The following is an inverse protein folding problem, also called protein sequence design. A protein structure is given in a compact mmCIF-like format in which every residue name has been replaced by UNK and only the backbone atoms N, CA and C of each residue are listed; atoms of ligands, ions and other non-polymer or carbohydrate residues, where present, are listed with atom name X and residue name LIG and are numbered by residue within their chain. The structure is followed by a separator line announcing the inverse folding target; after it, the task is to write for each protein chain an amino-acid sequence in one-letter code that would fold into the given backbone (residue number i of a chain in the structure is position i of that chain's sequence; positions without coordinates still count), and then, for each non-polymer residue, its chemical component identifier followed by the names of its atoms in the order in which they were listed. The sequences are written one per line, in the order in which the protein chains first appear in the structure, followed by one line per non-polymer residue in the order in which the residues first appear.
data_IF_202757584728
#
_entry.id   IF_202757584728
#
_cell.length_a   1.000
_cell.length_b   1.000
_cell.length_c   1.000
_cell.angle_alpha   90.00
_cell.angle_beta   90.00
_cell.angle_gamma   90.00
#
_symmetry.space_group_name_H-M   'P 1'
#
loop_
_entity.id
_entity.type
_entity.pdbx_description
1 polymer ?
#
# COMPACT_ATOMS: atom_id res chain seq x y z
N UNK A 1 9.11 -20.15 -2.38
CA UNK A 1 9.66 -20.33 -0.97
C UNK A 1 8.99 -18.60 -0.19
N UNK A 2 8.08 -19.25 0.53
CA UNK A 2 7.40 -17.90 1.03
C UNK A 2 8.44 -17.14 1.70
N UNK A 3 8.07 -15.82 1.29
CA UNK A 3 8.78 -14.88 2.40
C UNK A 3 8.72 -14.97 4.29
N UNK A 4 9.58 -14.61 5.05
CA UNK A 4 9.28 -15.26 6.06
C UNK A 4 8.30 -13.93 6.90
N UNK A 5 7.76 -13.11 5.88
CA UNK A 5 6.91 -11.85 6.53
C UNK A 5 5.59 -12.12 6.42
N UNK A 6 5.35 -13.46 4.97
CA UNK A 6 4.63 -13.96 4.57
C UNK A 6 4.07 -15.25 5.45
N UNK A 7 5.18 -16.04 6.38
CA UNK A 7 5.19 -17.01 6.83
C UNK A 7 4.47 -16.49 7.98
N UNK A 8 5.06 -15.33 8.58
CA UNK A 8 4.91 -14.45 9.81
C UNK A 8 3.01 -14.36 9.88
N UNK A 9 2.76 -13.61 9.13
CA UNK A 9 1.42 -13.27 8.64
C UNK A 9 0.49 -14.63 8.82
N UNK A 10 1.08 -15.37 7.89
CA UNK A 10 -0.41 -16.67 8.04
C UNK A 10 -0.25 -17.13 9.28
N UNK A 11 0.87 -17.32 10.00
CA UNK A 11 0.82 -17.85 11.74
C UNK A 11 0.28 -17.06 11.92
N UNK A 12 -0.29 -15.71 12.10
CA UNK A 12 -1.18 -14.73 13.43
C UNK A 12 -2.26 -14.85 12.42
N UNK A 13 -2.41 -15.38 11.22
CA UNK A 13 -4.42 -15.56 10.70
C UNK A 13 -4.71 -17.24 11.06
N UNK A 14 -3.67 -17.96 11.43
CA UNK A 14 -3.75 -19.36 11.38
C UNK A 14 -4.53 -19.45 13.17
N UNK A 15 -3.44 -18.59 14.06
CA UNK A 15 -3.86 -18.33 15.34
C UNK A 15 -4.71 -17.94 15.69
N UNK A 16 -5.19 -16.43 14.95
CA UNK A 16 -6.63 -16.32 14.67
C UNK A 16 -7.72 -16.86 15.05
N UNK A 17 -7.70 -17.88 13.85
CA UNK A 17 -8.68 -18.90 13.38
C UNK A 17 -8.72 -20.03 14.56
N UNK A 18 -7.66 -20.07 15.13
CA UNK A 18 -7.85 -21.34 16.11
C UNK A 18 -8.20 -21.02 17.76
N UNK A 19 -8.22 -19.65 17.78
CA UNK A 19 -8.50 -19.16 18.94
C UNK A 19 -10.02 -19.00 18.62
N UNK A 20 -10.53 -18.69 17.95
CA UNK A 20 -12.00 -18.18 17.03
C UNK A 20 -12.79 -19.42 17.48
N UNK A 21 -12.13 -21.14 17.39
CA UNK A 21 -12.35 -22.32 17.63
C UNK A 21 -12.83 -22.46 19.04
N UNK A 22 -12.70 -21.67 20.08
CA UNK A 22 -12.63 -21.71 21.52
C UNK A 22 -11.10 -22.54 22.03
N UNK A 23 -10.19 -22.55 21.66
CA UNK A 23 -9.12 -23.40 21.97
C UNK A 23 -8.09 -22.33 22.65
N UNK A 24 -7.59 -22.05 23.79
CA UNK A 24 -6.70 -21.27 23.81
C UNK A 24 -5.75 -21.94 24.62
N UNK A 25 -4.26 -21.90 24.12
CA UNK A 25 -3.13 -22.64 24.50
C UNK A 25 -2.03 -21.48 24.90
N UNK A 26 -2.21 -20.10 24.62
CA UNK A 26 -1.27 -19.03 25.22
C UNK A 26 -2.09 -17.81 25.62
N UNK A 27 -1.95 -17.42 27.03
CA UNK A 27 -2.86 -15.88 26.93
C UNK A 27 -1.86 -14.76 26.52
N UNK A 28 -2.73 -14.84 25.05
CA UNK A 28 -1.95 -13.25 24.06
C UNK A 28 -3.30 -11.91 24.43
N UNK A 29 -2.64 -10.98 25.10
CA UNK A 29 -3.08 -9.74 25.05
C UNK A 29 -4.13 -9.50 23.64
N UNK A 30 -3.94 -10.35 22.74
CA UNK A 30 -4.34 -9.67 21.44
C UNK A 30 -6.28 -10.39 21.40
N UNK A 31 -6.85 -9.79 21.06
CA UNK A 31 -8.39 -10.65 20.16
C UNK A 31 -8.07 -11.32 19.34
N UNK A 32 -8.26 -12.43 18.64
CA UNK A 32 -8.55 -12.73 17.56
C UNK A 32 -8.75 -11.84 15.96
N UNK A 33 -9.56 -10.46 16.20
CA UNK A 33 -9.53 -9.76 15.14
C UNK A 33 -8.25 -8.83 14.97
N UNK A 34 -7.98 -8.05 16.39
CA UNK A 34 -6.53 -7.92 16.42
C UNK A 34 -5.61 -8.39 15.85
N UNK A 35 -5.70 -10.12 15.50
CA UNK A 35 -4.51 -11.12 15.28
C UNK A 35 -4.51 -11.05 13.45
N UNK A 36 -5.78 -10.65 12.95
CA UNK A 36 -6.08 -11.11 11.70
C UNK A 36 -5.57 -9.14 11.35
N UNK A 37 -6.01 -8.22 12.04
CA UNK A 37 -5.70 -6.88 11.50
C UNK A 37 -3.92 -6.74 11.28
N UNK A 38 -3.65 -7.33 12.23
CA UNK A 38 -1.67 -7.48 12.52
C UNK A 38 -1.61 -8.22 11.26
N UNK A 39 -1.91 -9.19 10.80
CA UNK A 39 -1.49 -10.06 9.92
C UNK A 39 -1.42 -9.07 8.23
N UNK A 40 -2.85 -8.68 8.33
CA UNK A 40 -2.53 -7.56 6.94
C UNK A 40 -1.85 -6.57 7.07
N UNK A 41 -1.68 -5.92 8.33
CA UNK A 41 -0.39 -4.98 8.70
C UNK A 41 0.73 -5.40 8.27
N UNK A 42 1.45 -6.57 8.47
CA UNK A 42 2.28 -7.00 8.21
C UNK A 42 2.64 -7.23 6.46
N UNK A 43 1.84 -7.61 6.04
CA UNK A 43 1.49 -7.90 4.57
C UNK A 43 1.58 -6.53 3.80
N UNK A 44 1.00 -4.95 4.81
CA UNK A 44 1.01 -4.22 3.93
C UNK A 44 2.23 -3.44 3.95
N UNK A 45 2.73 -3.83 4.80
CA UNK A 45 4.76 -3.43 4.92
C UNK A 45 5.51 -4.01 3.44
N UNK A 46 5.27 -5.38 3.47
CA UNK A 46 6.49 -5.83 2.67
C UNK A 46 5.91 -5.12 0.76
N UNK A 47 4.49 -4.65 0.94
CA UNK A 47 3.86 -4.40 -0.36
C UNK A 47 4.60 -2.70 -0.86
N UNK A 48 5.58 -2.73 0.42
CA UNK A 48 5.85 -0.67 0.01
C UNK A 48 7.51 -1.12 -0.04
N UNK A 49 8.22 -0.67 -1.06
CA UNK A 49 9.83 -0.62 -0.97
C UNK A 49 10.34 0.63 -1.36
N UNK A 50 11.46 0.87 -0.87
CA UNK A 50 12.04 1.70 -1.31
C UNK A 50 13.07 1.10 -2.86
N UNK A 51 13.19 1.50 -3.44
CA UNK A 51 13.80 1.05 -5.12
C UNK A 51 14.65 2.46 -5.11
N UNK A 52 15.86 2.63 -4.71
CA UNK A 52 16.66 4.15 -5.23
C UNK A 52 16.06 5.28 -4.78
N UNK A 53 15.60 5.69 -5.83
CA UNK A 53 14.79 7.46 -5.51
C UNK A 53 13.30 7.06 -5.22
N UNK A 54 12.51 5.81 -5.24
CA UNK A 54 11.58 5.35 -5.83
C UNK A 54 10.78 5.17 -4.72
N UNK A 55 9.23 5.30 -4.41
CA UNK A 55 8.47 4.78 -3.43
C UNK A 55 7.59 3.85 -4.42
N UNK A 56 8.19 2.36 -4.58
CA UNK A 56 7.24 1.01 -5.28
C UNK A 56 6.05 0.72 -4.22
N UNK A 57 5.13 0.43 -4.69
CA UNK A 57 3.60 -0.01 -4.07
C UNK A 57 3.20 -1.33 -5.31
N UNK A 58 3.58 -2.48 -4.37
CA UNK A 58 3.17 -3.46 -5.39
C UNK A 58 1.54 -4.24 -4.74
N UNK A 59 0.64 -4.03 -5.96
CA UNK A 59 -0.45 -4.12 -5.76
C UNK A 59 -1.20 -5.39 -6.06
N UNK A 60 -0.63 -6.33 -7.07
CA UNK A 60 -0.68 -7.67 -7.45
C UNK A 60 0.20 -8.04 -8.61
N UNK A 61 0.70 -9.29 -8.68
CA UNK A 61 1.40 -10.11 -9.37
C UNK A 61 0.65 -10.09 -10.84
N UNK A 62 1.52 -10.27 -11.48
CA UNK A 62 1.50 -10.25 -13.31
C UNK A 62 1.99 -10.10 -13.96
N UNK A 63 2.03 -9.52 -15.57
CA UNK A 63 2.90 -8.89 -16.41
C UNK A 63 2.08 -7.77 -16.65
N UNK A 64 3.36 -6.76 -16.75
CA UNK A 64 2.52 -5.56 -16.84
C UNK A 64 2.80 -5.14 -18.83
N UNK A 65 1.13 -4.89 -19.16
CA UNK A 65 1.43 -4.72 -20.68
C UNK A 65 0.83 -3.08 -21.03
N UNK A 66 0.27 -2.42 -19.83
CA UNK A 66 -0.08 -1.33 -20.29
C UNK A 66 0.85 -0.33 -18.82
N UNK A 67 0.65 1.09 -18.96
CA UNK A 67 1.34 1.87 -18.27
C UNK A 67 0.49 3.31 -18.52
N UNK A 68 0.26 4.00 -16.91
CA UNK A 68 -0.22 5.36 -17.02
C UNK A 68 0.84 6.19 -16.46
N UNK A 69 1.27 7.26 -16.99
CA UNK A 69 2.69 7.94 -16.17
C UNK A 69 1.50 9.67 -16.29
N UNK A 70 1.55 9.74 -14.90
CA UNK A 70 0.98 11.28 -14.23
C UNK A 70 1.46 11.73 -12.84
N UNK A 71 1.68 13.53 -12.94
CA UNK A 71 2.08 13.57 -11.75
C UNK A 71 1.30 13.72 -10.48
N UNK A 72 1.31 13.76 -9.75
CA UNK A 72 -0.08 13.96 -8.22
C UNK A 72 0.31 14.07 -7.21
N UNK A 73 -0.43 14.92 -6.30
CA UNK A 73 -0.29 15.15 -4.79
C UNK A 73 -0.50 13.80 -4.10
N UNK A 74 -0.13 13.22 -3.19
CA UNK A 74 0.20 11.83 -2.35
C UNK A 74 0.00 12.10 -1.19
N UNK A 75 -0.98 11.74 -0.44
CA UNK A 75 -1.10 11.36 1.29
C UNK A 75 -0.91 10.20 1.63
N UNK A 76 -0.23 9.71 1.99
CA UNK A 76 0.06 8.26 2.84
C UNK A 76 0.24 8.73 4.62
N UNK A 77 -1.10 7.51 4.59
CA UNK A 77 -1.21 7.13 5.84
C UNK A 77 -0.60 6.26 6.61
N UNK A 78 -0.22 6.72 7.85
CA UNK A 78 0.67 5.27 8.80
C UNK A 78 0.23 5.45 10.18
N UNK A 79 0.01 3.90 10.77
CA UNK A 79 0.08 3.73 12.42
C UNK A 79 0.92 4.59 13.28
N UNK A 80 0.84 4.15 14.32
CA UNK A 80 1.94 4.35 15.30
C UNK A 80 3.31 4.01 15.48
N UNK A 81 3.40 3.20 14.31
CA UNK A 81 4.53 2.25 14.35
C UNK A 81 5.08 2.79 12.93
N UNK A 82 4.74 3.54 11.97
CA UNK A 82 5.25 3.81 10.86
C UNK A 82 5.41 3.28 9.45
N UNK A 83 3.75 2.31 10.18
CA UNK A 83 3.44 1.05 9.23
C UNK A 83 2.47 1.73 7.87
N UNK A 84 3.15 1.26 6.61
CA UNK A 84 1.68 2.27 6.07
C UNK A 84 0.19 1.50 5.90
N UNK A 85 -0.61 2.25 5.97
CA UNK A 85 -2.73 1.75 5.97
C UNK A 85 -3.10 2.34 4.81
N UNK A 86 -2.69 3.17 4.50
CA UNK A 86 -3.41 4.09 3.09
C UNK A 86 -2.69 4.79 2.64
N UNK A 87 -2.87 4.73 1.12
CA UNK A 87 -2.15 5.85 -0.34
C UNK A 87 -3.48 6.37 -1.06
N UNK A 88 -3.74 7.89 -1.04
CA UNK A 88 -4.26 8.73 -1.88
C UNK A 88 -3.37 9.43 -2.91
N UNK A 89 -3.42 9.73 -4.21
CA UNK A 89 -2.86 10.38 -4.88
C UNK A 89 -4.29 11.08 -5.75
N UNK A 90 -4.01 12.30 -5.76
CA UNK A 90 -4.85 13.31 -6.73
C UNK A 90 -4.13 13.79 -7.81
N UNK A 91 -4.60 12.90 -9.32
CA UNK A 91 -4.00 13.24 -9.88
C UNK A 91 -4.40 14.70 -10.91
N UNK A 92 -2.77 15.33 -10.82
CA UNK A 92 -3.00 16.71 -11.57
C UNK A 92 -2.42 17.02 -12.88
N UNK A 93 -1.62 16.18 -13.27
CA UNK A 93 -1.72 15.89 -15.04
C UNK A 93 -0.88 14.58 -15.40
N UNK A 94 -1.73 14.00 -16.44
CA UNK A 94 -1.67 12.70 -17.11
C UNK A 94 -0.67 12.41 -17.66
N UNK A 95 0.17 13.58 -18.88
CA UNK A 95 1.30 13.38 -19.30
C UNK A 95 0.67 12.14 -20.63
N UNK A 96 -0.21 12.69 -21.18
CA UNK A 96 -1.16 11.18 -22.45
C UNK A 96 -2.03 10.19 -21.85
N UNK A 97 -2.08 10.05 -20.54
CA UNK A 97 -2.38 8.72 -20.17
C UNK A 97 -3.58 8.66 -20.07
N UNK A 98 -4.63 9.94 -19.85
CA UNK A 98 -5.89 9.69 -20.09
C UNK A 98 -7.01 8.71 -20.02
N UNK A 99 -6.52 8.05 -21.30
CA UNK A 99 -7.02 6.78 -22.20
C UNK A 99 -6.92 5.16 -21.21
N UNK A 100 -5.50 5.65 -20.41
CA UNK A 100 -5.11 4.34 -20.05
C UNK A 100 -5.82 4.46 -18.63
N UNK A 101 -5.71 5.24 -18.08
CA UNK A 101 -6.84 5.75 -16.79
C UNK A 101 -7.85 5.52 -16.66
N UNK A 102 -8.35 6.11 -17.86
CA UNK A 102 -10.25 5.87 -17.73
C UNK A 102 -10.40 4.69 -17.68
N UNK A 103 -9.85 3.41 -18.22
CA UNK A 103 -9.38 2.44 -18.47
C UNK A 103 -9.22 1.18 -16.64
N UNK A 104 -8.80 1.58 -16.03
CA UNK A 104 -8.38 1.14 -15.00
C UNK A 104 -9.64 0.11 -14.28
N UNK A 105 -9.49 -1.48 -14.24
CA UNK A 105 -10.27 -1.94 -13.78
C UNK A 105 -10.02 -2.41 -11.84
N UNK A 106 -11.04 -1.90 -11.22
CA UNK A 106 -10.84 -1.94 -9.91
C UNK A 106 -10.97 -2.96 -9.31
N UNK A 107 -11.30 -4.21 -9.91
CA UNK A 107 -11.98 -5.60 -9.89
C UNK A 107 -10.87 -5.86 -8.22
N UNK A 108 -11.59 -6.14 -6.88
CA UNK A 108 -11.54 -6.22 -5.84
C UNK A 108 -10.14 -7.03 -5.63
N UNK A 109 -9.13 -6.44 -4.88
CA UNK A 109 -7.81 -7.76 -4.62
C UNK A 109 -8.03 -7.09 -3.55
N UNK A 110 -7.51 -8.55 -3.08
CA UNK A 110 -7.08 -8.89 -1.99
C UNK A 110 -6.76 -7.91 -0.79
N UNK A 111 -7.68 -7.19 -0.16
CA UNK A 111 -6.64 -6.16 0.76
C UNK A 111 -6.37 -4.96 -0.10
N UNK A 112 -6.51 -4.32 -1.10
CA UNK A 112 -6.40 -3.92 -1.73
C UNK A 112 -7.55 -2.66 -2.52
N UNK A 113 -8.09 -1.18 -1.76
CA UNK A 113 -9.46 -1.19 -3.03
C UNK A 113 -8.74 -0.19 -3.77
N UNK A 114 -9.38 -0.06 -4.78
CA UNK A 114 -9.07 0.40 -5.98
C UNK A 114 -10.07 1.66 -6.31
N UNK A 115 -10.33 3.11 -5.59
CA UNK A 115 -10.96 3.64 -6.67
C UNK A 115 -10.73 5.00 -7.18
N UNK A 116 -11.47 5.07 -8.54
CA UNK A 116 -11.01 6.34 -9.08
C UNK A 116 -12.45 6.99 -9.41
N UNK A 117 -12.78 8.10 -8.43
CA UNK A 117 -13.64 9.22 -8.79
C UNK A 117 -13.33 10.46 -9.60
N UNK A 118 -13.19 9.99 -11.08
CA UNK A 118 -12.32 11.06 -12.28
C UNK A 118 -11.25 12.08 -11.26
N UNK A 119 -10.57 11.99 -10.76
CA UNK A 119 -9.41 12.74 -10.21
C UNK A 119 -8.64 11.89 -8.80
N UNK A 120 -8.96 11.54 -8.37
CA UNK A 120 -8.21 10.89 -7.51
C UNK A 120 -8.23 8.58 -7.11
N UNK A 121 -7.19 8.65 -7.03
CA UNK A 121 -6.40 7.09 -6.64
C UNK A 121 -6.43 6.79 -5.24
N UNK A 122 -7.39 5.60 -4.85
CA UNK A 122 -7.16 5.27 -3.48
C UNK A 122 -6.75 4.27 -3.17
N UNK A 123 -5.59 3.78 -2.41
CA UNK A 123 -4.68 2.51 -2.38
C UNK A 123 -5.09 2.13 -1.09
N UNK A 124 -6.03 1.51 0.06
CA UNK A 124 -5.84 0.50 1.27
C UNK A 124 -5.34 -0.34 0.86
N UNK A 125 -4.09 -0.14 2.06
CA UNK A 125 -3.12 -1.96 2.37
C UNK A 125 -3.31 -2.10 3.26
N UNK A 126 -3.67 -1.97 4.80
CA UNK A 126 -4.45 -2.91 5.86
C UNK A 126 -5.61 -1.74 6.46
N UNK A 127 -6.37 -2.16 7.34
CA UNK A 127 -6.95 -1.39 8.37
C UNK A 127 -6.42 -1.19 9.28
N UNK A 128 -6.73 0.36 10.34
CA UNK A 128 -5.81 0.52 11.50
C UNK A 128 -6.53 1.82 11.90
N UNK A 129 -5.96 2.38 12.84
CA UNK A 129 -6.13 3.56 13.29
C UNK A 129 -4.59 4.59 13.05
N UNK A 130 -4.52 5.77 12.28
CA UNK A 130 -4.05 6.50 11.23
C UNK A 130 -3.54 7.57 12.64
N UNK A 131 -1.70 7.58 12.48
CA UNK A 131 -1.70 8.38 13.83
C UNK A 131 -0.60 9.21 13.15
N UNK A 132 0.04 8.62 12.21
CA UNK A 132 1.38 9.93 10.99
C UNK A 132 0.34 9.66 9.68
N UNK A 133 1.06 10.94 9.14
CA UNK A 133 1.01 11.41 7.39
C UNK A 133 2.20 11.71 7.31
N UNK A 134 2.10 11.40 5.70
CA UNK A 134 3.07 12.48 5.19
C UNK A 134 2.33 12.76 3.39
N UNK A 135 2.39 14.15 3.33
CA UNK A 135 2.05 14.58 2.20
C UNK A 135 3.23 15.00 1.35
N UNK A 136 3.08 14.79 0.21
CA UNK A 136 4.19 14.62 -0.83
C UNK A 136 3.96 14.69 -2.12
N UNK A 137 4.87 15.49 -3.43
CA UNK A 137 4.21 15.25 -4.75
C UNK A 137 5.42 14.29 -5.54
N UNK A 138 4.89 14.37 -6.81
CA UNK A 138 5.71 12.91 -7.09
C UNK A 138 5.76 12.91 -8.43
N UNK A 139 6.03 11.95 -8.96
CA UNK A 139 5.64 11.55 -10.76
C UNK A 139 5.21 10.05 -10.55
N UNK A 140 4.60 9.67 -10.75
CA UNK A 140 3.49 8.20 -10.82
C UNK A 140 3.69 7.53 -11.90
N UNK A 141 4.26 6.44 -12.00
CA UNK A 141 4.20 5.63 -13.15
C UNK A 141 3.18 4.00 -12.35
N UNK A 142 1.94 4.20 -13.17
CA UNK A 142 1.20 2.62 -13.07
C UNK A 142 1.33 1.59 -13.76
N UNK A 143 1.76 0.25 -13.03
CA UNK A 143 1.86 -0.57 -14.56
C UNK A 143 0.29 -1.34 -14.19
N UNK A 144 -0.53 -1.81 -14.91
CA UNK A 144 -1.28 -2.76 -15.68
C UNK A 144 -0.88 -4.08 -16.14
N UNK A 145 -1.63 -4.83 -16.35
CA UNK A 145 -1.90 -6.21 -16.86
C UNK A 145 -2.56 -5.51 -18.41
N UNK A 146 -2.89 -6.89 -19.07
CA UNK A 146 -4.00 -6.96 -19.98
C UNK A 146 -5.71 -6.36 -20.65
N UNK A 147 -5.94 -6.95 -18.69
CA UNK A 147 -7.33 -6.17 -18.57
C UNK A 147 -7.60 -4.68 -17.84
N UNK A 148 -6.20 -3.96 -18.32
CA UNK A 148 -5.70 -3.18 -17.18
C UNK A 148 -6.23 -3.10 -15.55
N UNK A 149 -5.90 -4.52 -15.03
CA UNK A 149 -5.83 -4.51 -13.54
C UNK A 149 -4.58 -3.74 -12.64
N UNK A 150 -4.68 -2.80 -11.86
CA UNK A 150 -3.16 -2.64 -11.87
C UNK A 150 -2.58 -3.73 -10.72
N UNK A 151 -1.15 -3.58 -11.55
CA UNK A 151 0.02 -4.37 -10.70
C UNK A 151 0.65 -3.58 -9.61
N UNK A 152 1.11 -2.76 -10.38
CA UNK A 152 2.35 -1.90 -9.35
C UNK A 152 2.47 -0.30 -9.48
N UNK A 153 2.52 0.16 -8.69
CA UNK A 153 2.71 2.01 -8.46
C UNK A 153 3.96 2.23 -8.14
N UNK A 154 4.85 3.12 -8.88
CA UNK A 154 6.14 3.84 -9.07
C UNK A 154 5.46 5.28 -8.78
N UNK A 155 6.80 5.63 -7.51
CA UNK A 155 6.88 7.04 -7.05
C UNK A 155 7.63 8.01 -7.17
N UNK A 156 8.20 8.87 -7.82
CA UNK A 156 9.84 9.10 -7.89
C UNK A 156 9.04 10.95 -6.91
N UNK A 157 9.79 11.01 -5.73
CA UNK A 157 9.28 12.07 -4.59
C UNK A 157 10.10 13.11 -5.16
N UNK A 158 8.52 14.54 -5.82
CA UNK A 158 9.67 15.53 -5.92
C UNK A 158 9.76 16.44 -4.88
N UNK A 159 9.18 17.17 -3.78
CA UNK A 159 8.64 17.46 -2.79
C UNK A 159 7.98 16.78 -1.90
N UNK A 160 8.38 16.83 -0.36
CA UNK A 160 7.97 16.35 0.75
C UNK A 160 6.89 17.43 2.00
N UNK A 161 6.57 18.96 1.20
CA UNK A 161 6.10 19.38 1.90
C UNK A 161 5.79 19.24 3.53
N UNK A 162 7.27 19.36 3.91
CA UNK A 162 7.67 19.24 5.86
C UNK A 162 7.00 17.79 6.22
N UNK A 163 6.97 16.72 4.98
CA UNK A 163 7.18 15.12 5.52
C UNK A 163 7.83 14.31 5.51
N UNK A 164 9.14 15.10 5.89
CA UNK A 164 10.60 13.83 4.84
C UNK A 164 10.72 12.80 6.60
N UNK A 165 10.76 13.26 7.28
CA UNK A 165 10.60 12.81 8.65
C UNK A 165 9.72 11.52 8.88
N UNK A 166 8.54 11.81 8.40
CA UNK A 166 7.45 10.44 8.56
C UNK A 166 7.94 9.56 7.46
N UNK A 167 8.17 10.15 6.52
CA UNK A 167 8.73 9.07 5.17
C UNK A 167 10.04 8.25 5.64
N UNK A 168 11.03 9.35 6.52
CA UNK A 168 12.38 8.60 6.48
C UNK A 168 12.22 6.92 7.97
N UNK A 169 11.20 8.07 8.71
CA UNK A 169 10.42 7.15 10.27
C UNK A 169 10.23 5.63 9.36
N UNK A 170 9.16 5.57 8.31
CA UNK A 170 8.81 4.73 7.25
C UNK A 170 9.88 3.93 6.53
N UNK A 171 11.42 4.60 6.67
CA UNK A 171 11.80 3.53 5.80
C UNK A 171 11.98 3.62 4.30
N UNK A 172 11.20 5.04 4.22
CA UNK A 172 10.69 5.43 2.76
C UNK A 172 11.44 5.99 1.91
N UNK A 173 12.24 7.14 2.84
CA UNK A 173 13.31 7.99 2.32
C UNK A 173 14.50 7.98 3.01
N UNK A 174 15.80 8.18 2.64
CA UNK A 174 17.27 7.94 3.05
C UNK A 174 17.87 9.17 4.03
N UNK A 175 18.23 8.89 5.67
CA UNK A 175 18.46 10.09 6.25
C UNK A 175 19.70 10.53 5.76
N UNK A 176 19.83 11.31 5.09
CA UNK A 176 20.87 12.52 5.15
C UNK A 176 21.68 12.09 5.95
#
# INVERSE_FOLDING_TARGET
MDSEVEKFARFLEEYANFLKSGKKIIDIPLTPEELLEEASRVRALSRIKREGNLIVIYLSEGEAEHWAHFEGEIIMLFDKLYRPLKVEIEVKDTMDSEKVLSNINSGKLSGVSFTYNGVFITIILANGEAEHWAHFEGEIIMSLDKIFKPLKVEIEVKDTMDSEKVLENAGLLSSR
#
